data_IF_379117478170
#
_entry.id   IF_379117478170
#
_cell.length_a   1.000
_cell.length_b   1.000
_cell.length_c   1.000
_cell.angle_alpha   90.00
_cell.angle_beta   90.00
_cell.angle_gamma   90.00
#
_symmetry.space_group_name_H-M   'P 1'
#
loop_
_entity.id
_entity.type
_entity.pdbx_description
1 polymer ?
#
# COMPACT_ATOMS: atom_id res chain seq x y z
N UNK A 1 -16.23 -4.48 14.50
CA UNK A 1 -16.89 -3.79 13.53
C UNK A 1 -18.61 -3.83 13.26
N UNK A 2 -19.04 -5.26 13.58
CA UNK A 2 -20.80 -5.34 13.51
C UNK A 2 -21.55 -4.53 14.03
N UNK A 3 -21.35 -3.56 14.61
CA UNK A 3 -22.35 -2.81 15.28
C UNK A 3 -21.95 -1.65 14.75
N UNK A 4 -21.19 -1.08 13.81
CA UNK A 4 -21.06 0.10 12.96
C UNK A 4 -22.11 0.50 11.67
N UNK A 5 -23.25 1.25 11.63
CA UNK A 5 -23.84 1.60 10.52
C UNK A 5 -23.52 1.30 9.18
N UNK A 6 -23.48 1.03 8.82
CA UNK A 6 -23.00 1.10 7.16
C UNK A 6 -22.61 2.05 6.24
N UNK A 7 -23.52 3.41 6.29
CA UNK A 7 -22.95 4.95 6.13
C UNK A 7 -21.45 5.43 7.04
N UNK A 8 -21.51 5.08 8.13
CA UNK A 8 -20.03 5.13 9.15
C UNK A 8 -18.90 4.45 8.75
N UNK A 9 -19.49 2.87 8.15
CA UNK A 9 -18.29 1.98 7.72
C UNK A 9 -16.93 2.99 6.96
N UNK A 10 -16.95 3.81 6.53
CA UNK A 10 -15.49 4.60 4.87
C UNK A 10 -14.89 5.91 6.01
N UNK A 11 -15.96 6.20 7.27
CA UNK A 11 -14.91 6.90 8.11
C UNK A 11 -14.07 6.53 8.85
N UNK A 12 -14.33 5.14 9.48
CA UNK A 12 -13.11 4.24 9.98
C UNK A 12 -12.09 3.78 8.83
N UNK A 13 -12.03 3.54 7.60
CA UNK A 13 -11.15 3.12 6.44
C UNK A 13 -10.42 4.59 6.47
N UNK A 14 -11.12 5.79 5.96
CA UNK A 14 -10.30 7.17 5.78
C UNK A 14 -9.26 7.36 7.55
N UNK A 15 -9.91 7.31 8.38
CA UNK A 15 -9.17 7.36 9.92
C UNK A 15 -7.90 6.23 9.87
N UNK A 16 -7.90 5.02 9.43
CA UNK A 16 -6.41 4.25 9.27
C UNK A 16 -6.14 4.55 8.44
N UNK A 17 -6.68 5.03 7.01
CA UNK A 17 -5.57 5.68 5.80
C UNK A 17 -4.74 6.91 5.97
N UNK A 18 -5.34 7.60 7.13
CA UNK A 18 -4.59 9.00 7.79
C UNK A 18 -3.71 8.64 8.67
N UNK A 19 -3.96 7.27 9.95
CA UNK A 19 -3.02 7.27 10.45
C UNK A 19 -1.59 5.96 10.08
N UNK A 20 -2.31 5.67 8.84
CA UNK A 20 -0.73 4.69 8.08
C UNK A 20 0.10 5.89 6.98
N UNK A 21 -0.94 7.11 6.97
CA UNK A 21 -0.15 8.30 6.15
C UNK A 21 0.72 9.24 7.26
N UNK A 22 0.35 9.64 8.22
CA UNK A 22 0.84 9.94 9.53
C UNK A 22 1.91 9.05 10.17
N UNK A 23 2.22 7.66 9.98
CA UNK A 23 2.86 6.93 10.37
C UNK A 23 3.98 6.39 9.63
N UNK A 24 4.11 7.01 7.97
CA UNK A 24 4.51 6.66 7.05
C UNK A 24 6.18 6.39 7.36
N UNK A 25 6.35 7.06 8.34
CA UNK A 25 8.37 7.31 8.12
C UNK A 25 8.51 6.21 9.76
N UNK A 26 7.78 5.58 10.53
CA UNK A 26 7.59 4.95 11.74
C UNK A 26 8.22 3.60 11.79
N UNK A 27 8.66 2.88 12.21
CA UNK A 27 8.49 1.34 12.09
C UNK A 27 7.92 0.83 11.19
N UNK A 28 8.86 -0.22 10.36
CA UNK A 28 7.71 -1.18 9.39
C UNK A 28 6.75 -1.95 10.11
N UNK A 29 7.50 -2.46 11.13
CA UNK A 29 6.62 -3.09 11.82
C UNK A 29 5.17 -2.62 12.43
N UNK A 30 5.27 -1.11 12.95
CA UNK A 30 4.18 -0.50 13.05
C UNK A 30 3.03 -0.37 11.85
N UNK A 31 4.04 -0.06 10.93
CA UNK A 31 3.05 0.09 9.63
C UNK A 31 2.42 -1.44 9.10
N UNK A 32 3.28 -2.09 9.31
CA UNK A 32 2.40 -3.74 8.77
C UNK A 32 1.30 -3.77 9.57
N UNK A 33 1.44 -3.80 11.04
CA UNK A 33 0.24 -3.50 12.28
C UNK A 33 -0.95 -2.62 11.67
N UNK A 34 -0.68 -1.24 11.00
CA UNK A 34 -2.20 -0.74 10.51
C UNK A 34 -2.59 -1.22 9.58
N UNK A 35 -1.35 -1.55 8.48
CA UNK A 35 -2.00 -2.69 7.41
C UNK A 35 -2.98 -3.58 7.52
N UNK A 36 -2.70 -4.59 8.68
CA UNK A 36 -3.18 -5.46 8.84
C UNK A 36 -4.80 -5.33 9.10
N UNK A 37 -4.65 -4.37 10.45
CA UNK A 37 -6.05 -3.87 10.76
C UNK A 37 -6.90 -3.19 9.89
N UNK A 38 -6.45 -2.04 8.79
CA UNK A 38 -6.90 -2.18 7.25
C UNK A 38 -7.49 -2.91 6.66
N UNK A 39 -6.80 -4.00 6.43
CA UNK A 39 -7.19 -5.41 5.31
C UNK A 39 -8.31 -5.99 5.83
N UNK A 40 -8.17 -6.12 7.55
CA UNK A 40 -9.82 -6.78 8.20
C UNK A 40 -10.56 -5.79 8.24
N UNK A 41 -10.43 -4.30 8.29
CA UNK A 41 -11.74 -3.34 8.74
C UNK A 41 -12.02 -3.26 6.86
N UNK A 42 -11.15 -3.13 5.99
CA UNK A 42 -11.60 -3.36 4.53
C UNK A 42 -12.64 -3.79 3.59
N UNK A 43 -12.37 -5.35 4.19
CA UNK A 43 -12.72 -6.34 3.84
C UNK A 43 -14.70 -6.43 4.72
N UNK A 44 -14.56 -5.62 5.78
CA UNK A 44 -16.07 -5.37 6.26
C UNK A 44 -16.24 -4.19 5.00
N UNK A 45 -15.80 -2.84 4.91
CA UNK A 45 -16.37 -2.36 4.61
C UNK A 45 -16.71 -2.14 2.70
N UNK A 46 -15.72 -2.85 2.25
CA UNK A 46 -16.01 -3.10 0.69
C UNK A 46 -17.42 -3.68 -0.04
N UNK A 47 -18.21 -4.37 1.09
CA UNK A 47 -19.18 -4.27 1.00
C UNK A 47 -20.31 -3.47 1.21
N UNK A 48 -19.73 -2.27 1.69
CA UNK A 48 -21.03 -1.27 1.68
C UNK A 48 -20.89 0.28 0.94
N UNK A 49 -19.67 0.65 0.55
CA UNK A 49 -19.20 1.65 -0.48
C UNK A 49 -18.23 1.30 -1.26
N UNK A 50 -18.89 1.57 -2.74
CA UNK A 50 -18.10 1.04 -3.77
C UNK A 50 -17.88 2.31 -4.60
N UNK A 51 -16.36 2.19 -4.55
CA UNK A 51 -15.72 3.55 -5.64
C UNK A 51 -14.96 4.22 -4.83
N UNK A 52 -15.26 5.17 -3.75
CA UNK A 52 -14.34 6.58 -3.62
C UNK A 52 -13.20 5.82 -2.87
N UNK A 53 -13.58 5.20 -1.78
CA UNK A 53 -12.87 4.72 -1.11
C UNK A 53 -11.59 3.35 -1.63
N UNK A 54 -11.89 2.57 -2.59
CA UNK A 54 -10.85 2.05 -3.18
C UNK A 54 -10.02 2.29 -3.93
N UNK A 55 -9.65 3.32 -4.38
CA UNK A 55 -8.52 3.98 -5.20
C UNK A 55 -8.06 4.57 -3.77
N UNK A 56 -8.44 5.39 -3.01
CA UNK A 56 -7.50 5.64 -1.82
C UNK A 56 -6.75 4.31 -1.17
N UNK A 57 -7.86 3.46 -0.86
CA UNK A 57 -6.65 2.40 -0.55
C UNK A 57 -5.86 2.25 -0.81
N UNK A 58 -6.07 1.81 -2.45
CA UNK A 58 -4.56 1.12 -3.33
C UNK A 58 -3.89 2.03 -3.47
N UNK A 59 -4.06 3.56 -3.50
CA UNK A 59 -3.03 4.79 -3.64
C UNK A 59 -1.84 5.07 -2.39
N UNK A 60 -2.49 4.69 -1.15
CA UNK A 60 -2.03 5.12 -0.10
C UNK A 60 -1.13 3.34 0.48
N UNK A 61 -1.35 2.07 -0.37
CA UNK A 61 -0.69 0.69 -0.11
C UNK A 61 0.06 0.87 -1.30
N UNK A 62 0.56 1.31 -2.03
CA UNK A 62 1.15 1.33 -3.41
C UNK A 62 2.03 2.75 -2.55
N UNK A 63 1.82 3.99 -1.97
CA UNK A 63 2.64 4.75 -1.87
C UNK A 63 3.58 4.11 -0.31
N UNK A 64 2.68 3.51 0.35
CA UNK A 64 4.00 2.39 1.65
C UNK A 64 4.90 1.51 0.83
N UNK A 65 4.15 0.64 -0.06
CA UNK A 65 5.33 -0.10 -1.02
C UNK A 65 6.26 0.91 -1.27
N UNK A 66 6.39 2.03 -2.38
CA UNK A 66 7.71 2.50 -2.56
C UNK A 66 8.28 3.14 -1.87
N UNK A 67 7.94 3.27 -0.39
CA UNK A 67 8.34 3.97 0.99
C UNK A 67 9.21 2.73 1.51
N UNK A 68 8.68 1.72 1.66
CA UNK A 68 9.39 0.54 2.05
C UNK A 68 10.60 0.11 1.12
N UNK A 69 10.43 -0.16 -0.26
CA UNK A 69 11.50 -0.40 -1.22
C UNK A 69 12.55 0.73 -1.44
N UNK A 70 12.17 2.04 -0.98
CA UNK A 70 13.46 3.39 -1.14
C UNK A 70 13.77 2.66 0.25
N UNK A 71 13.49 2.76 1.11
CA UNK A 71 13.89 2.71 2.28
C UNK A 71 14.93 1.07 2.36
N UNK A 72 14.50 -0.25 1.71
CA UNK A 72 15.58 -1.24 1.71
C UNK A 72 16.48 -0.82 0.71
N UNK A 73 16.16 -0.31 -0.31
CA UNK A 73 17.85 0.46 -1.15
C UNK A 73 18.74 1.05 -0.83
N UNK A 74 18.09 2.25 0.03
CA UNK A 74 18.83 3.48 0.95
C UNK A 74 19.14 3.44 2.32
N UNK A 75 18.58 2.64 2.65
CA UNK A 75 19.03 2.28 4.57
C UNK A 75 17.78 3.56 5.26
N UNK A 76 17.03 4.55 4.15
CA UNK A 76 16.39 5.47 4.76
C UNK A 76 15.14 5.99 4.28
N UNK A 77 14.44 6.51 4.84
CA UNK A 77 13.52 7.04 4.59
C UNK A 77 13.48 8.92 3.96
N UNK A 78 14.69 9.07 4.14
CA UNK A 78 15.19 10.73 3.44
C UNK A 78 16.36 10.78 3.04
N UNK A 79 17.38 9.67 2.54
CA UNK A 79 18.47 9.88 2.07
C UNK A 79 19.72 9.86 2.61
N UNK A 80 19.29 10.13 4.14
CA UNK A 80 19.85 10.27 5.39
C UNK A 80 20.71 9.09 5.81
N UNK A 81 21.86 8.32 5.43
CA UNK A 81 22.38 7.27 5.47
C UNK A 81 22.29 6.47 7.13
N UNK A 82 21.63 6.00 7.88
CA UNK A 82 21.87 5.48 9.39
C UNK A 82 22.91 4.22 9.17
N UNK A 83 23.79 4.07 9.04
CA UNK A 83 24.94 3.12 9.71
C UNK A 83 24.73 1.90 10.72
N UNK A 84 23.52 2.70 11.45
CA UNK A 84 23.59 1.47 12.94
C UNK A 84 22.97 0.20 12.83
N UNK A 85 21.61 0.12 12.04
CA UNK A 85 21.00 -0.76 12.48
C UNK A 85 20.11 -1.25 10.45
N UNK A 86 20.79 -1.26 9.63
CA UNK A 86 20.05 -1.58 8.51
C UNK A 86 19.62 -2.87 7.98
N UNK A 87 20.32 -3.86 8.79
CA UNK A 87 19.89 -5.58 8.54
C UNK A 87 18.55 -5.60 9.18
N UNK A 88 18.28 -5.79 10.37
CA UNK A 88 17.03 -5.56 10.88
C UNK A 88 15.79 -4.83 10.60
N UNK A 89 15.87 -3.66 9.98
CA UNK A 89 15.22 -2.73 9.42
C UNK A 89 14.76 -3.32 7.85
N UNK A 90 15.47 -3.61 7.12
CA UNK A 90 15.41 -4.20 5.88
C UNK A 90 14.35 -5.84 6.10
N UNK A 91 14.94 -6.44 6.87
CA UNK A 91 13.96 -7.59 6.78
C UNK A 91 12.41 -6.96 6.94
N UNK A 92 12.10 -5.89 7.93
CA UNK A 92 10.66 -5.77 8.55
C UNK A 92 10.36 -4.93 7.42
N UNK A 93 10.86 -4.36 6.73
CA UNK A 93 10.62 -3.23 5.24
C UNK A 93 10.23 -4.43 4.11
N UNK A 94 10.66 -5.96 3.96
CA UNK A 94 10.54 -6.72 3.43
C UNK A 94 8.59 -7.42 3.86
N UNK A 95 8.50 -8.00 5.02
CA UNK A 95 7.73 -8.13 5.80
C UNK A 95 6.46 -7.05 5.16
N UNK A 96 6.88 -5.77 5.68
CA UNK A 96 6.14 -4.94 5.47
C UNK A 96 5.74 -4.43 3.72
N UNK A 97 6.30 -5.33 2.88
CA UNK A 97 6.03 -5.43 1.30
C UNK A 97 5.25 -6.32 1.26
N UNK A 98 5.28 -7.35 1.53
CA UNK A 98 4.66 -9.21 1.70
C UNK A 98 3.16 -8.54 2.25
N UNK A 99 3.10 -7.97 3.12
CA UNK A 99 1.76 -7.13 4.45
C UNK A 99 1.41 -6.60 2.73
N UNK A 100 1.74 -5.58 2.56
CA UNK A 100 1.50 -4.55 1.13
C UNK A 100 0.30 -5.37 0.18
N UNK A 101 1.45 -6.41 -0.04
CA UNK A 101 1.33 -7.14 -1.39
C UNK A 101 0.03 -8.03 -1.39
N UNK A 102 -0.01 -8.52 0.14
CA UNK A 102 -1.54 -9.37 0.47
C UNK A 102 -2.44 -8.45 0.64
N UNK A 103 -2.69 -7.68 1.43
CA UNK A 103 -3.57 -6.72 1.22
C UNK A 103 -4.12 -5.72 -0.24
N UNK A 104 -3.49 -5.93 -0.96
CA UNK A 104 -3.95 -5.04 -2.49
C UNK A 104 -4.31 -6.38 -2.93
N UNK A 105 -4.19 -7.66 -2.72
CA UNK A 105 -4.69 -8.87 -3.64
C UNK A 105 -5.76 -9.21 -2.97
N UNK A 106 -5.94 -9.48 -1.71
CA UNK A 106 -7.29 -9.32 -1.16
C UNK A 106 -8.18 -8.33 -1.61
N UNK A 107 -7.95 -7.52 -1.54
CA UNK A 107 -8.93 -5.74 -1.61
C UNK A 107 -9.43 -6.30 -3.53
N UNK A 108 -8.44 -6.43 -3.89
CA UNK A 108 -8.06 -6.88 -5.74
C UNK A 108 -9.54 -7.79 -5.64
N UNK A 109 -9.71 -8.85 -5.03
CA UNK A 109 -10.76 -9.98 -4.71
C UNK A 109 -11.89 -9.97 -4.41
N UNK A 110 -12.40 -8.52 -3.63
CA UNK A 110 -13.06 -8.53 -3.41
C UNK A 110 -14.02 -8.00 -4.27
N UNK A 111 -13.11 -6.56 -5.05
CA UNK A 111 -14.06 -6.09 -6.04
C UNK A 111 -15.03 -6.72 -7.20
N UNK A 112 -16.34 -5.92 -7.48
CA UNK A 112 -16.58 -6.03 -8.87
C UNK A 112 -15.81 -6.56 -9.77
N UNK A 113 -16.14 -7.62 -11.11
CA UNK A 113 -15.14 -8.23 -12.05
C UNK A 113 -15.07 -6.40 -13.00
N UNK A 114 -16.01 -5.30 -13.36
CA UNK A 114 -15.59 -4.26 -13.91
C UNK A 114 -14.84 -3.63 -13.11
N UNK A 115 -14.92 -3.32 -11.43
CA UNK A 115 -14.40 -2.47 -10.63
C UNK A 115 -12.61 -2.90 -10.21
N UNK A 116 -12.41 -4.23 -10.61
CA UNK A 116 -11.12 -4.94 -10.85
C UNK A 116 -10.36 -4.60 -12.30
N UNK A 117 -11.06 -4.65 -13.30
CA UNK A 117 -10.81 -3.96 -14.56
C UNK A 117 -9.94 -2.28 -14.46
N UNK A 118 -10.91 -1.36 -13.70
CA UNK A 118 -10.20 -0.44 -13.30
C UNK A 118 -8.90 -0.31 -12.46
N UNK A 119 -9.23 -1.00 -11.39
CA UNK A 119 -8.17 -0.77 -10.36
C UNK A 119 -6.72 -1.76 -11.18
N UNK A 120 -6.96 -2.68 -12.05
CA UNK A 120 -5.74 -3.20 -12.46
C UNK A 120 -5.18 -1.92 -13.82
N UNK A 121 -6.28 -1.54 -14.00
CA UNK A 121 -5.75 -0.34 -15.04
C UNK A 121 -5.10 0.90 -14.10
N UNK A 122 -5.50 1.31 -13.28
CA UNK A 122 -4.95 2.56 -12.15
C UNK A 122 -4.31 1.95 -11.63
N UNK A 123 -3.67 0.72 -11.52
CA UNK A 123 -2.23 0.41 -10.89
C UNK A 123 -0.85 0.07 -11.77
N UNK A 124 -1.99 -0.27 -13.04
CA UNK A 124 -0.92 -0.50 -14.68
C UNK A 124 -0.47 1.03 -14.75
N UNK A 125 -1.17 2.18 -14.51
CA UNK A 125 -0.87 3.29 -14.69
C UNK A 125 -0.16 4.27 -13.78
N UNK A 126 -0.35 3.73 -12.63
CA UNK A 126 0.33 3.89 -11.54
C UNK A 126 2.05 3.51 -11.47
N UNK A 127 2.87 2.62 -12.34
CA UNK A 127 3.54 1.85 -13.12
C UNK A 127 4.64 3.72 -13.68
N UNK A 128 5.79 3.44 -12.99
CA UNK A 128 6.37 4.96 -13.80
C UNK A 128 6.81 4.23 -15.47
N UNK A 129 6.15 4.88 -16.57
CA UNK A 129 6.09 4.84 -17.41
C UNK A 129 5.22 5.27 -18.85
N UNK A 130 3.97 5.51 -17.83
CA UNK A 130 2.62 5.74 -19.06
C UNK A 130 1.87 6.64 -18.00
N UNK A 131 2.42 7.80 -18.20
CA UNK A 131 1.34 8.97 -17.46
C UNK A 131 1.23 9.58 -16.34
N UNK A 132 1.40 10.37 -15.72
CA UNK A 132 1.31 11.37 -14.43
C UNK A 132 2.42 11.25 -13.26
N UNK A 133 3.26 11.68 -13.26
CA UNK A 133 3.20 12.52 -12.03
C UNK A 133 3.27 11.97 -10.52
N UNK A 134 4.13 11.52 -10.17
CA UNK A 134 4.92 10.80 -8.77
C UNK A 134 6.06 11.46 -8.94
N UNK A 135 6.72 12.23 -7.68
CA UNK A 135 8.26 12.89 -7.69
C UNK A 135 8.54 11.36 -7.31
N UNK A 136 9.59 11.25 -8.46
CA UNK A 136 10.47 10.04 -8.28
C UNK A 136 11.33 10.12 -7.34
N UNK A 137 10.91 9.65 -6.27
CA UNK A 137 11.46 9.99 -4.65
C UNK A 137 12.41 8.79 -4.35
N UNK A 138 13.55 8.97 -5.35
CA UNK A 138 15.08 8.54 -4.68
C UNK A 138 14.81 6.24 -5.43
N UNK A 139 14.01 6.21 -5.69
CA UNK A 139 14.06 4.28 -6.46
C UNK A 139 14.88 5.02 -7.31
N UNK A 140 15.83 4.08 -8.16
CA UNK A 140 16.34 4.14 -9.39
C UNK A 140 15.78 3.20 -9.89
N UNK A 141 16.02 2.94 -10.99
CA UNK A 141 15.46 1.95 -11.79
C UNK A 141 14.97 0.65 -11.84
N UNK A 142 16.20 0.11 -10.17
CA UNK A 142 16.08 -0.96 -9.77
C UNK A 142 14.31 -1.50 -8.83
N UNK A 143 14.22 0.10 -7.77
CA UNK A 143 13.22 0.01 -7.29
C UNK A 143 12.02 -0.10 -7.86
N UNK A 144 11.96 0.68 -8.80
CA UNK A 144 10.88 0.38 -10.03
C UNK A 144 10.36 -0.67 -10.47
N UNK A 145 11.40 -1.44 -10.96
CA UNK A 145 10.98 -2.91 -11.39
C UNK A 145 10.96 -3.39 -10.29
N UNK A 146 11.04 -3.39 -9.01
CA UNK A 146 10.52 -4.43 -7.74
C UNK A 146 9.27 -4.38 -7.63
N UNK A 147 9.03 -3.05 -7.28
CA UNK A 147 7.58 -2.50 -7.52
C UNK A 147 6.37 -3.25 -8.39
N UNK A 148 7.16 -2.91 -9.62
CA UNK A 148 6.03 -3.39 -11.06
C UNK A 148 5.87 -5.07 -10.72
N UNK A 149 7.17 -5.78 -10.23
CA UNK A 149 7.00 -7.22 -10.09
C UNK A 149 6.02 -7.54 -8.65
N UNK A 150 6.06 -6.80 -7.78
CA UNK A 150 5.09 -6.98 -6.76
C UNK A 150 3.93 -6.43 -7.08
N UNK A 151 3.39 -5.40 -8.03
CA UNK A 151 2.13 -4.94 -7.66
C UNK A 151 1.45 -6.13 -9.29
N UNK A 152 2.14 -6.56 -9.73
CA UNK A 152 1.84 -7.65 -10.80
C UNK A 152 1.80 -9.02 -10.14
N UNK A 153 2.49 -9.64 -9.06
CA UNK A 153 2.42 -10.29 -8.46
C UNK A 153 0.98 -10.46 -7.51
N UNK A 154 0.94 -8.98 -7.13
CA UNK A 154 -0.58 -9.24 -6.40
C UNK A 154 -2.11 -9.42 -7.44
N UNK A 155 -1.91 -9.02 -8.61
CA UNK A 155 -2.72 -9.11 -9.26
C UNK A 155 -3.13 -10.64 -9.71
N UNK A 156 -2.20 -11.76 -9.90
CA UNK A 156 -2.13 -12.60 -10.50
C UNK A 156 -2.94 -13.76 -9.66
N UNK A 157 -2.59 -13.35 -7.92
CA UNK A 157 -2.74 -14.05 -6.93
C UNK A 157 -4.26 -14.22 -6.70
#
# INVERSE_FOLDING_TARGET
MYSIRSQHSHLVIQQLLGHLAANSKNSATVRAGIIEVLLEAAAIAASCSVGLTVLEIFNTLVQQLHLSVDYELTGSYDGSINIGSEITNAHEERQLQEAVIRTISSFANTLPAYQRSEVMLFIMGKIPGIHTAMPSTGSGPEGTRMIQVMLLKSLVQ
#
